data_IF_275447332188
#
_entry.id   IF_275447332188
#
_cell.length_a   1.000
_cell.length_b   1.000
_cell.length_c   1.000
_cell.angle_alpha   90.00
_cell.angle_beta   90.00
_cell.angle_gamma   90.00
#
_symmetry.space_group_name_H-M   'P 1'
#
loop_
_entity.id
_entity.type
_entity.pdbx_description
1 polymer ?
#
# COMPACT_ATOMS: atom_id res chain seq x y z
N UNK A 1 10.01 -18.38 4.96
CA UNK A 1 9.86 -16.82 4.65
C UNK A 1 9.20 -16.26 3.52
N UNK A 2 8.99 -17.13 2.33
CA UNK A 2 8.08 -16.30 1.26
C UNK A 2 6.61 -16.23 1.53
N UNK A 3 6.05 -17.31 2.46
CA UNK A 3 4.71 -17.48 2.38
C UNK A 3 4.32 -16.80 3.73
N UNK A 4 4.63 -16.61 4.52
CA UNK A 4 4.22 -15.57 5.24
C UNK A 4 4.22 -14.17 5.35
N UNK A 5 5.13 -13.81 4.04
CA UNK A 5 4.94 -12.42 3.65
C UNK A 5 3.83 -12.10 2.46
N UNK A 6 3.44 -13.20 1.98
CA UNK A 6 2.34 -13.12 0.76
C UNK A 6 0.84 -13.26 2.02
N UNK A 7 1.14 -13.95 2.61
CA UNK A 7 -0.11 -14.18 4.07
C UNK A 7 -0.61 -12.85 4.01
N UNK A 8 0.57 -11.83 4.76
CA UNK A 8 0.57 -10.50 4.38
C UNK A 8 -0.20 -9.57 3.99
N UNK A 9 0.26 -9.73 2.35
CA UNK A 9 0.10 -8.81 0.94
C UNK A 9 -1.43 -9.44 1.22
N UNK A 10 -1.40 -10.60 1.20
CA UNK A 10 -3.32 -10.81 0.76
C UNK A 10 -3.99 -10.44 2.07
N UNK A 11 -3.82 -10.22 3.36
CA UNK A 11 -4.29 -10.35 4.32
C UNK A 11 -4.79 -8.34 4.09
N UNK A 12 -3.54 -7.46 3.39
CA UNK A 12 -3.41 -6.30 3.70
C UNK A 12 -4.31 -5.73 2.32
N UNK A 13 -4.38 -6.79 1.27
CA UNK A 13 -5.14 -6.74 -0.45
C UNK A 13 -6.60 -6.90 0.33
N UNK A 14 -7.14 -7.57 1.18
CA UNK A 14 -8.34 -7.80 1.49
C UNK A 14 -9.23 -7.07 2.44
N UNK A 15 -8.33 -6.58 3.72
CA UNK A 15 -8.46 -4.92 4.70
C UNK A 15 -8.77 -3.77 3.49
N UNK A 16 -7.83 -3.87 2.31
CA UNK A 16 -7.58 -2.21 1.62
C UNK A 16 -9.51 -2.57 0.88
N UNK A 17 -9.45 -3.94 0.22
CA UNK A 17 -11.07 -4.11 -0.27
C UNK A 17 -12.07 -3.73 0.46
N UNK A 18 -11.81 -4.20 1.64
CA UNK A 18 -13.26 -3.50 3.19
C UNK A 18 -13.09 -2.41 3.17
N UNK A 19 -11.59 -1.99 3.29
CA UNK A 19 -11.70 -0.45 4.22
C UNK A 19 -12.54 0.47 2.97
N UNK A 20 -12.22 0.22 1.52
CA UNK A 20 -12.78 0.60 0.56
C UNK A 20 -13.81 0.78 0.65
N UNK A 21 -14.74 -0.32 0.78
CA UNK A 21 -16.19 -0.27 0.81
C UNK A 21 -16.89 0.10 1.86
N UNK A 22 -15.95 0.29 3.37
CA UNK A 22 -16.69 0.57 4.53
C UNK A 22 -16.10 1.98 4.93
N UNK A 23 -14.95 2.29 4.58
CA UNK A 23 -14.54 3.55 4.57
C UNK A 23 -14.28 4.73 3.84
N UNK A 24 -15.51 4.23 2.84
CA UNK A 24 -15.44 5.14 1.62
C UNK A 24 -15.47 6.95 2.10
N UNK A 25 -16.02 7.25 3.28
CA UNK A 25 -16.24 8.60 4.30
C UNK A 25 -14.84 9.12 4.86
N UNK A 26 -14.05 7.94 5.20
CA UNK A 26 -12.63 8.53 5.67
C UNK A 26 -11.64 7.68 5.13
N UNK A 27 -11.51 8.65 4.24
CA UNK A 27 -10.41 8.06 2.49
C UNK A 27 -8.74 7.69 3.51
N UNK A 28 -8.80 8.25 4.44
CA UNK A 28 -7.03 8.73 5.46
C UNK A 28 -6.85 6.70 5.81
N UNK A 29 -7.90 6.12 6.22
CA UNK A 29 -8.32 4.70 6.86
C UNK A 29 -7.41 3.95 5.30
N UNK A 30 -8.30 4.64 4.40
CA UNK A 30 -8.12 3.80 3.27
C UNK A 30 -6.96 3.60 2.63
N UNK A 31 -6.52 5.21 2.52
CA UNK A 31 -4.53 5.10 2.30
C UNK A 31 -3.76 4.58 2.96
N UNK A 32 -3.93 4.63 4.26
CA UNK A 32 -2.82 3.85 4.96
C UNK A 32 -2.82 2.71 4.68
N UNK A 33 -4.14 1.43 5.00
CA UNK A 33 -4.05 0.46 4.10
C UNK A 33 -3.36 -0.19 3.18
N UNK A 34 -3.61 0.91 2.14
CA UNK A 34 -3.05 1.04 0.40
C UNK A 34 -1.20 1.18 0.90
N UNK A 35 -0.78 2.27 1.66
CA UNK A 35 0.49 2.15 1.70
C UNK A 35 0.94 1.56 2.21
N UNK A 36 0.41 0.41 3.49
CA UNK A 36 0.88 -0.71 4.10
C UNK A 36 1.02 -1.73 3.30
N UNK A 37 -0.04 -2.12 2.08
CA UNK A 37 0.35 -2.67 0.99
C UNK A 37 1.58 -2.60 -0.10
N UNK A 38 1.47 -1.53 -0.33
CA UNK A 38 2.58 -0.75 -1.34
C UNK A 38 4.22 -1.18 -0.42
N UNK A 39 4.27 -0.85 1.05
CA UNK A 39 5.54 -1.67 1.68
C UNK A 39 5.34 -2.67 1.72
N UNK A 40 4.48 -3.53 1.53
CA UNK A 40 5.01 -5.22 1.78
C UNK A 40 5.24 -5.65 0.54
N UNK A 41 4.76 -5.02 -1.01
CA UNK A 41 4.95 -5.37 -2.09
C UNK A 41 6.61 -5.23 -2.35
N UNK A 42 7.16 -3.77 -2.02
CA UNK A 42 8.44 -3.53 -1.79
C UNK A 42 9.40 -4.21 -1.73
N UNK A 43 8.79 -4.56 -0.55
CA UNK A 43 10.09 -5.81 0.67
C UNK A 43 9.91 -7.10 -0.17
N UNK A 44 8.85 -7.68 -0.60
CA UNK A 44 8.97 -9.11 -1.56
C UNK A 44 9.21 -8.93 -2.92
N UNK A 45 9.41 -7.71 -3.10
CA UNK A 45 10.39 -7.50 -4.94
C UNK A 45 11.63 -7.32 -5.12
N UNK A 46 12.55 -6.76 -3.11
CA UNK A 46 13.59 -7.32 -2.84
C UNK A 46 13.87 -8.51 -2.56
N UNK A 47 12.71 -9.62 -2.22
CA UNK A 47 13.34 -10.78 -1.76
C UNK A 47 13.29 -11.57 -2.62
N UNK A 48 12.43 -10.96 -3.95
CA UNK A 48 12.78 -11.71 -4.99
C UNK A 48 14.15 -12.14 -5.72
N UNK A 49 15.02 -12.26 -5.76
CA UNK A 49 16.30 -12.45 -6.87
C UNK A 49 15.95 -13.53 -7.90
N UNK A 50 16.59 -13.18 -8.68
CA UNK A 50 17.09 -12.11 -9.32
C UNK A 50 15.95 -10.86 -9.71
N UNK A 51 15.89 -9.50 -9.16
CA UNK A 51 15.42 -8.55 -9.50
C UNK A 51 14.79 -8.37 -11.07
N UNK A 52 14.30 -8.45 -11.54
CA UNK A 52 13.62 -8.39 -13.21
C UNK A 52 13.06 -7.00 -13.62
N UNK A 53 13.35 -6.49 -14.89
CA UNK A 53 12.76 -5.08 -14.97
C UNK A 53 11.72 -4.67 -14.30
N UNK A 54 10.69 -5.57 -14.18
CA UNK A 54 9.43 -5.68 -14.05
C UNK A 54 9.33 -5.23 -12.59
N UNK A 55 10.21 -6.12 -11.82
CA UNK A 55 10.83 -5.95 -10.30
C UNK A 55 11.00 -4.33 -9.90
N UNK A 56 12.14 -3.69 -10.88
CA UNK A 56 12.66 -2.19 -10.58
C UNK A 56 11.39 -1.50 -10.85
N UNK A 57 10.25 -1.61 -11.81
CA UNK A 57 9.45 -1.10 -12.21
C UNK A 57 8.34 -1.01 -10.78
N UNK A 58 8.12 -1.77 -10.56
CA UNK A 58 7.42 -2.24 -9.54
C UNK A 58 7.72 -1.39 -8.42
N UNK A 59 9.17 -1.33 -7.73
CA UNK A 59 9.31 -0.50 -6.98
C UNK A 59 9.60 1.04 -7.17
N UNK A 60 9.29 0.97 -8.34
CA UNK A 60 9.37 2.85 -8.31
C UNK A 60 8.02 2.86 -8.39
N UNK A 61 7.31 2.61 -8.81
CA UNK A 61 5.85 2.68 -9.22
C UNK A 61 5.56 2.83 -7.76
N UNK A 62 5.52 1.32 -7.04
CA UNK A 62 4.79 1.75 -5.54
C UNK A 62 5.36 3.13 -4.61
N UNK A 63 6.62 3.13 -5.04
CA UNK A 63 7.53 4.33 -4.50
C UNK A 63 6.89 5.85 -4.28
N UNK A 64 6.29 6.01 -5.55
CA UNK A 64 5.88 7.21 -6.32
C UNK A 64 4.34 7.12 -5.82
N UNK A 65 3.32 5.67 -5.78
CA UNK A 65 2.42 5.53 -5.12
C UNK A 65 2.30 5.82 -3.50
N UNK A 66 3.03 5.59 -3.40
CA UNK A 66 3.40 5.94 -1.72
C UNK A 66 3.17 7.44 -1.04
N UNK A 67 4.40 7.91 -2.04
CA UNK A 67 4.19 9.40 -1.47
C UNK A 67 2.60 10.10 -1.97
N UNK A 68 2.19 9.55 -2.81
CA UNK A 68 0.73 10.17 -3.13
C UNK A 68 -0.05 9.58 -2.09
N UNK A 69 -0.13 8.55 -1.51
CA UNK A 69 -1.17 8.05 -0.41
C UNK A 69 -0.57 8.62 0.75
N UNK A 70 0.55 9.14 0.78
CA UNK A 70 0.84 10.12 2.34
C UNK A 70 0.67 11.48 1.72
N UNK A 71 0.86 12.06 0.61
CA UNK A 71 0.22 13.53 0.73
C UNK A 71 -1.37 13.59 0.81
N UNK A 72 -2.01 13.07 -0.32
CA UNK A 72 -3.49 12.45 0.26
C UNK A 72 -4.01 12.25 1.37
N UNK A 73 -3.20 11.44 2.22
CA UNK A 73 -3.62 11.13 3.78
C UNK A 73 -3.30 12.22 4.43
N UNK A 74 -2.20 13.37 4.30
CA UNK A 74 -1.94 14.11 5.09
C UNK A 74 -3.44 15.59 4.73
N UNK A 75 -3.79 15.04 3.78
CA UNK A 75 -4.67 16.05 2.90
C UNK A 75 -6.13 16.44 3.85
N UNK A 76 -6.25 14.62 3.79
CA UNK A 76 -7.84 14.30 3.89
C UNK A 76 -8.07 14.65 5.69
N UNK A 77 -6.55 14.27 6.51
CA UNK A 77 -6.51 14.70 8.01
C UNK A 77 -7.11 15.83 8.36
N UNK A 78 -6.25 16.62 7.41
CA UNK A 78 -7.08 18.20 7.35
C UNK A 78 -8.31 18.62 6.73
N UNK A 79 -8.65 17.82 6.09
CA UNK A 79 -10.21 17.92 5.67
C UNK A 79 -11.22 17.57 6.93
N UNK A 80 -11.24 16.31 7.63
CA UNK A 80 -11.46 15.87 8.65
C UNK A 80 -11.51 16.68 9.66
N UNK A 81 -10.71 17.38 10.00
CA UNK A 81 -10.62 17.87 11.63
C UNK A 81 -10.41 19.22 11.29
N UNK A 82 -11.31 19.79 10.41
CA UNK A 82 -12.22 21.37 10.22
C UNK A 82 -14.12 21.07 10.37
#
# INVERSE_FOLDING_TARGET
MGSLLLMFIIAAAIFVGIASKKFYNKPYIVNFGIAVMMVLLVIQTFMMTPIGILGYAAIIICSIAFIFQLVMGFRNLKTVAQ
#
